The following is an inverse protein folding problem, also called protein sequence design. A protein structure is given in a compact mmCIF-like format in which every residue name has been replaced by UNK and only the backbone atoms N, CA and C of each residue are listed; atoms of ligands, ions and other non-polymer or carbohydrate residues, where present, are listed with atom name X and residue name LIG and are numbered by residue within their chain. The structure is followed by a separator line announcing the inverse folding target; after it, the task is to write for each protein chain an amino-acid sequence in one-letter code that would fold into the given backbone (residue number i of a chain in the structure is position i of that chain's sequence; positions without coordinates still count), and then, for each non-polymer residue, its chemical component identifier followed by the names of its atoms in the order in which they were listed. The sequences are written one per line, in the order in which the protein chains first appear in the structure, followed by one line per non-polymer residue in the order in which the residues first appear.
data_IF_502865764418
#
_entry.id   IF_502865764418
#
_cell.length_a   1.000
_cell.length_b   1.000
_cell.length_c   1.000
_cell.angle_alpha   90.00
_cell.angle_beta   90.00
_cell.angle_gamma   90.00
#
_symmetry.space_group_name_H-M   'P 1'
#
loop_
_entity.id
_entity.type
_entity.pdbx_description
1 polymer ?
#
# COMPACT_ATOMS: atom_id res chain seq x y z
N UNK A 1 -21.78 56.81 2.06
CA UNK A 1 -20.89 56.38 2.49
C UNK A 1 -19.68 55.96 1.38
N UNK A 2 -18.20 56.47 1.92
CA UNK A 2 -17.26 57.05 0.82
C UNK A 2 -16.92 55.26 0.01
N UNK A 3 -16.39 55.55 -1.40
CA UNK A 3 -16.58 53.98 -1.81
C UNK A 3 -14.96 53.25 -1.35
N UNK A 4 -14.15 53.90 -0.81
CA UNK A 4 -13.16 53.21 -0.08
C UNK A 4 -13.60 52.64 1.23
N UNK A 5 -14.44 52.57 1.76
CA UNK A 5 -14.58 52.02 2.83
C UNK A 5 -15.61 50.90 2.35
N UNK A 6 -16.13 51.03 1.46
CA UNK A 6 -16.84 49.52 0.84
C UNK A 6 -15.65 48.32 0.51
N UNK A 7 -14.53 49.35 -0.52
CA UNK A 7 -13.96 48.69 -0.79
C UNK A 7 -12.90 47.58 0.53
N UNK A 8 -12.18 48.33 1.41
CA UNK A 8 -12.13 47.92 2.58
C UNK A 8 -12.60 46.99 3.19
N UNK A 9 -13.98 47.03 4.01
CA UNK A 9 -14.67 46.24 4.16
C UNK A 9 -14.97 44.94 3.57
N UNK A 10 -14.48 45.08 1.91
CA UNK A 10 -15.05 43.91 1.43
C UNK A 10 -13.67 42.54 1.49
N UNK A 11 -12.69 43.34 1.25
CA UNK A 11 -11.36 43.30 1.60
C UNK A 11 -11.44 42.11 3.04
N UNK A 12 -11.36 43.43 4.15
CA UNK A 12 -11.45 42.31 5.59
C UNK A 12 -12.68 41.23 5.37
N UNK A 13 -14.00 41.15 4.72
CA UNK A 13 -14.39 40.04 4.76
C UNK A 13 -13.94 39.17 3.89
N UNK A 14 -13.66 39.05 2.77
CA UNK A 14 -12.65 37.83 1.66
C UNK A 14 -11.26 37.31 2.84
N UNK A 15 -10.59 38.30 3.70
CA UNK A 15 -9.48 37.41 4.62
C UNK A 15 -10.59 36.97 5.90
N UNK A 16 -11.40 37.33 6.22
CA UNK A 16 -11.93 36.43 6.95
C UNK A 16 -12.90 34.99 6.83
N UNK A 17 -13.08 35.29 5.16
CA UNK A 17 -13.43 33.97 4.86
C UNK A 17 -12.28 32.67 4.54
N UNK A 18 -11.10 33.42 4.07
CA UNK A 18 -9.88 32.84 3.67
C UNK A 18 -9.53 32.01 5.13
N UNK A 19 -9.33 32.28 6.62
CA UNK A 19 -9.05 31.92 7.65
C UNK A 19 -10.37 30.95 8.27
N UNK A 20 -11.94 30.84 7.70
CA UNK A 20 -12.57 29.40 8.05
C UNK A 20 -11.97 28.55 7.87
N UNK A 21 -11.54 28.65 6.33
CA UNK A 21 -10.63 27.14 5.86
C UNK A 21 -10.00 26.73 6.22
N UNK A 22 -9.50 26.69 7.33
CA UNK A 22 -8.17 26.31 8.13
C UNK A 22 -8.68 25.40 9.58
N UNK A 23 -9.88 25.24 9.61
CA UNK A 23 -10.66 24.67 10.52
C UNK A 23 -10.49 23.03 10.29
N UNK A 24 -9.71 22.14 9.93
CA UNK A 24 -9.64 20.80 9.93
C UNK A 24 -9.81 20.44 11.08
N UNK A 25 -11.05 20.20 11.75
CA UNK A 25 -11.75 18.79 12.33
C UNK A 25 -11.13 18.10 11.74
N UNK A 26 -9.80 17.34 12.61
CA UNK A 26 -9.81 16.08 12.36
C UNK A 26 -10.70 14.91 13.21
N UNK A 27 -11.81 14.91 12.43
CA UNK A 27 -12.27 14.05 12.87
C UNK A 27 -12.03 12.57 12.18
N UNK A 28 -12.00 11.47 12.94
CA UNK A 28 -11.82 10.04 12.01
C UNK A 28 -12.89 10.09 11.55
N UNK A 29 -12.59 8.97 10.29
CA UNK A 29 -13.76 8.22 9.67
C UNK A 29 -14.46 7.55 10.24
N UNK A 30 -15.31 6.83 9.72
CA UNK A 30 -16.63 6.50 10.14
C UNK A 30 -15.75 4.86 10.64
N UNK A 31 -15.33 4.72 9.39
CA UNK A 31 -14.69 3.22 9.09
C UNK A 31 -13.54 3.00 9.91
N UNK A 32 -12.42 4.48 10.47
CA UNK A 32 -11.45 4.51 11.13
C UNK A 32 -11.81 4.10 12.55
N UNK A 33 -12.57 4.59 13.26
CA UNK A 33 -13.06 4.63 14.83
C UNK A 33 -13.21 3.30 15.12
N UNK A 34 -13.67 2.36 14.28
CA UNK A 34 -14.43 0.79 15.00
C UNK A 34 -12.56 -0.24 14.69
N UNK A 35 -11.83 0.61 13.82
CA UNK A 35 -10.51 0.00 13.53
C UNK A 35 -9.58 0.12 14.42
N UNK A 36 -9.79 1.23 15.21
CA UNK A 36 -8.82 1.85 16.41
C UNK A 36 -9.33 1.35 17.34
N UNK A 37 -10.37 1.13 17.84
CA UNK A 37 -11.07 0.31 18.66
C UNK A 37 -10.92 -1.17 18.84
N UNK A 38 -10.66 -2.10 17.76
CA UNK A 38 -10.06 -3.32 17.16
C UNK A 38 -8.49 -3.53 17.80
N UNK A 39 -8.29 -1.95 17.93
CA UNK A 39 -6.53 -2.53 18.84
C UNK A 39 -6.51 -2.50 19.85
N UNK A 40 -8.01 -2.42 20.74
CA UNK A 40 -7.95 -1.97 22.39
C UNK A 40 -7.63 -1.03 22.98
N UNK A 41 -7.82 0.26 22.07
CA UNK A 41 -7.65 1.76 22.33
C UNK A 41 -9.12 2.31 22.50
N UNK A 42 -9.15 2.86 23.51
CA UNK A 42 -10.74 3.45 23.67
C UNK A 42 -10.88 5.26 23.28
N UNK A 43 -11.35 5.43 22.01
CA UNK A 43 -11.01 6.78 21.71
C UNK A 43 -11.75 7.79 22.61
N UNK A 44 -12.52 7.44 24.07
CA UNK A 44 -12.98 8.19 24.56
C UNK A 44 -12.21 8.42 26.06
N UNK A 45 -11.16 7.68 25.85
CA UNK A 45 -10.03 7.92 26.91
C UNK A 45 -9.06 8.27 26.53
N UNK A 46 -8.69 9.03 25.60
CA UNK A 46 -7.49 9.47 24.76
C UNK A 46 -8.27 11.09 24.63
N UNK A 47 -7.08 11.88 24.43
CA UNK A 47 -7.24 13.84 23.92
C UNK A 47 -7.02 13.71 23.21
N UNK A 48 -8.11 13.39 22.20
CA UNK A 48 -8.06 13.86 20.64
C UNK A 48 -7.56 15.28 20.39
N UNK A 49 -7.95 16.32 20.84
CA UNK A 49 -7.11 17.52 20.92
C UNK A 49 -5.47 17.60 20.92
N UNK A 50 -4.94 16.87 21.86
CA UNK A 50 -3.84 16.74 21.66
C UNK A 50 -2.95 16.08 19.97
N UNK A 51 -2.28 17.25 19.54
CA UNK A 51 -1.90 16.94 17.77
C UNK A 51 -1.07 15.76 17.93
N UNK A 52 -0.68 15.31 19.22
CA UNK A 52 0.48 14.38 19.23
C UNK A 52 0.07 12.91 19.32
N UNK A 53 -1.56 12.60 20.05
CA UNK A 53 -2.28 11.64 20.32
C UNK A 53 -2.57 11.49 19.20
N UNK A 54 -3.69 12.20 18.16
CA UNK A 54 -4.22 12.75 16.65
C UNK A 54 -3.29 12.07 15.97
N UNK A 55 -1.99 12.35 15.00
CA UNK A 55 -0.84 11.61 14.53
C UNK A 55 -0.24 10.66 14.83
N UNK A 56 -0.23 10.20 16.26
CA UNK A 56 0.09 8.54 16.72
C UNK A 56 -1.84 7.49 15.96
N UNK A 57 -2.11 7.80 16.60
CA UNK A 57 -3.59 7.00 16.11
C UNK A 57 -3.42 7.53 14.11
N UNK A 58 -3.38 8.27 13.72
CA UNK A 58 -3.31 8.45 12.46
C UNK A 58 -2.10 7.52 11.69
N UNK A 59 -1.24 7.40 12.43
CA UNK A 59 0.38 6.80 12.22
C UNK A 59 0.02 5.06 12.33
N UNK A 60 -0.77 4.91 13.34
CA UNK A 60 -1.51 3.43 13.68
C UNK A 60 -1.94 2.65 12.43
N UNK A 61 -3.19 3.17 11.97
CA UNK A 61 -3.77 3.49 10.53
C UNK A 61 -3.26 3.36 9.67
N UNK A 62 -1.91 4.36 9.10
CA UNK A 62 -1.73 4.26 8.37
C UNK A 62 -0.60 3.02 7.97
N UNK A 63 -0.15 2.69 9.10
CA UNK A 63 1.46 1.67 9.31
C UNK A 63 -0.24 0.25 8.76
N UNK A 64 -1.37 0.08 9.68
CA UNK A 64 -1.91 -0.87 9.19
C UNK A 64 -2.11 -1.41 7.81
N UNK A 65 -2.71 -0.26 6.53
CA UNK A 65 -3.13 0.10 5.89
C UNK A 65 -1.74 -0.52 5.30
N UNK A 66 -0.88 -0.09 5.15
CA UNK A 66 0.28 -0.37 4.44
C UNK A 66 0.31 -1.80 4.47
N UNK A 67 0.72 -2.56 6.13
CA UNK A 67 1.17 -3.87 6.10
C UNK A 67 0.42 -5.18 5.29
N UNK A 68 -1.52 -4.27 5.23
CA UNK A 68 -2.25 -5.00 5.12
C UNK A 68 -2.07 -5.72 3.18
N UNK A 69 -1.42 -4.01 2.78
CA UNK A 69 -1.57 -3.93 1.09
C UNK A 69 -0.19 -4.47 0.55
N UNK A 70 0.97 -4.93 1.61
CA UNK A 70 2.30 -5.40 1.05
C UNK A 70 1.94 -6.51 1.77
N UNK A 71 1.64 -7.15 2.52
CA UNK A 71 1.05 -8.42 3.54
C UNK A 71 0.19 -9.10 1.52
N UNK A 72 -0.73 -8.37 1.65
CA UNK A 72 -1.23 -8.65 0.06
C UNK A 72 -0.45 -9.44 -1.19
N UNK A 73 0.11 -8.07 -1.92
CA UNK A 73 0.66 -8.10 -2.68
C UNK A 73 1.84 -8.82 -2.12
N UNK A 74 2.59 -9.06 -1.50
CA UNK A 74 3.38 -10.19 -1.27
C UNK A 74 3.28 -11.50 -1.47
N UNK A 75 2.02 -11.59 -1.47
CA UNK A 75 1.03 -13.30 -1.33
C UNK A 75 1.02 -13.04 -2.73
N UNK A 76 0.29 -12.28 -3.17
CA UNK A 76 -0.01 -12.47 -4.51
C UNK A 76 0.92 -12.95 -5.90
N UNK A 77 2.04 -11.94 -5.11
CA UNK A 77 3.43 -12.25 -6.36
C UNK A 77 4.27 -13.38 -6.31
N UNK A 78 4.25 -14.03 -4.70
CA UNK A 78 4.53 -15.31 -4.43
C UNK A 78 4.25 -16.31 -5.10
N UNK A 79 2.65 -16.34 -5.21
CA UNK A 79 1.93 -17.28 -5.77
C UNK A 79 2.00 -17.16 -7.70
N UNK A 80 1.81 -15.87 -8.15
CA UNK A 80 2.10 -16.01 -9.48
C UNK A 80 3.88 -16.09 -9.71
N UNK A 81 4.62 -15.83 -9.16
CA UNK A 81 5.99 -16.38 -9.22
C UNK A 81 5.95 -17.92 -9.28
N UNK A 82 5.06 -18.67 -8.71
CA UNK A 82 5.19 -20.08 -8.84
C UNK A 82 4.99 -20.56 -10.13
N UNK A 83 3.07 -19.67 -10.58
CA UNK A 83 2.14 -20.48 -11.43
C UNK A 83 3.58 -19.86 -12.88
N UNK A 84 3.75 -18.64 -12.81
CA UNK A 84 4.53 -18.23 -14.30
C UNK A 84 6.16 -18.69 -14.43
N UNK A 85 6.59 -19.16 -13.23
CA UNK A 85 7.74 -19.92 -13.44
C UNK A 85 7.61 -21.78 -13.41
N UNK A 86 6.51 -22.23 -13.19
CA UNK A 86 5.80 -23.73 -13.56
C UNK A 86 5.68 -23.40 -14.90
N UNK A 87 4.87 -22.61 -15.50
CA UNK A 87 4.38 -22.82 -16.76
C UNK A 87 5.76 -22.42 -18.13
N UNK A 88 6.68 -21.68 -17.66
CA UNK A 88 7.74 -21.80 -18.18
C UNK A 88 8.46 -22.55 -18.17
N UNK A 89 8.89 -23.22 -17.31
CA UNK A 89 9.77 -24.91 -17.37
C UNK A 89 9.08 -25.75 -17.85
N UNK A 90 7.76 -26.12 -18.22
CA UNK A 90 6.65 -26.94 -18.73
C UNK A 90 7.07 -26.49 -20.47
N UNK A 91 6.95 -24.93 -20.74
CA UNK A 91 6.82 -24.63 -22.32
C UNK A 91 8.54 -25.16 -22.66
N UNK A 92 9.34 -25.24 -21.42
CA UNK A 92 10.89 -25.01 -22.02
C UNK A 92 11.21 -26.69 -22.26
N UNK A 93 10.60 -27.41 -20.95
CA UNK A 93 11.24 -28.95 -21.00
C UNK A 93 9.85 -30.08 -21.89
N UNK A 94 8.72 -29.22 -22.99
CA UNK A 94 8.35 -30.09 -23.57
C UNK A 94 8.85 -30.80 -24.81
N UNK A 95 9.08 -32.05 -24.60
CA UNK A 95 9.90 -33.46 -25.89
C UNK A 95 9.36 -32.79 -27.06
N UNK A 96 10.43 -32.52 -27.73
CA UNK A 96 10.51 -32.25 -29.36
C UNK A 96 10.47 -33.32 -30.06
N UNK A 97 9.90 -33.64 -31.18
CA UNK A 97 9.03 -34.83 -32.28
C UNK A 97 10.69 -34.96 -33.09
N UNK A 98 10.84 -36.50 -33.20
CA UNK A 98 12.20 -36.18 -34.31
C UNK A 98 12.16 -35.70 -35.79
N UNK A 99 11.15 -35.42 -36.27
CA UNK A 99 11.00 -34.55 -37.51
C UNK A 99 11.19 -33.60 -37.53
N UNK A 100 11.19 -33.06 -36.29
CA UNK A 100 11.76 -31.44 -36.21
C UNK A 100 13.46 -31.88 -35.30
N UNK A 101 14.12 -31.36 -36.39
CA UNK A 101 15.72 -31.22 -36.22
C UNK A 101 15.55 -29.53 -35.52
N UNK A 102 14.47 -29.11 -34.60
CA UNK A 102 14.10 -28.57 -33.98
C UNK A 102 15.01 -27.58 -32.62
N UNK A 103 16.15 -27.23 -33.30
CA UNK A 103 17.19 -26.51 -32.49
C UNK A 103 17.38 -25.33 -34.00
N UNK A 104 17.01 -25.50 -35.16
CA UNK A 104 17.04 -24.37 -36.61
C UNK A 104 15.70 -24.47 -36.80
N UNK A 105 14.55 -24.53 -36.69
CA UNK A 105 13.05 -24.05 -36.93
C UNK A 105 12.99 -22.80 -35.96
N UNK A 106 12.04 -21.97 -36.59
CA UNK A 106 11.86 -20.96 -35.71
C UNK A 106 10.31 -20.66 -34.50
N UNK A 107 9.96 -21.83 -35.14
CA UNK A 107 9.03 -22.66 -33.85
C UNK A 107 9.81 -22.60 -32.54
N UNK A 108 10.24 -23.95 -32.65
CA UNK A 108 11.12 -24.13 -31.38
C UNK A 108 12.32 -23.17 -30.77
N UNK A 109 12.31 -22.11 -31.12
CA UNK A 109 13.28 -21.00 -30.99
C UNK A 109 12.28 -20.34 -30.17
N UNK A 110 10.94 -19.67 -30.74
CA UNK A 110 9.95 -18.99 -30.13
C UNK A 110 9.44 -19.41 -28.98
N UNK A 111 9.29 -21.04 -28.68
CA UNK A 111 8.89 -21.26 -27.38
C UNK A 111 9.98 -21.15 -26.50
N UNK A 112 10.88 -21.65 -26.71
CA UNK A 112 12.24 -21.59 -25.61
C UNK A 112 12.14 -20.04 -25.58
N UNK A 113 12.48 -19.06 -25.85
CA UNK A 113 12.29 -17.79 -25.73
C UNK A 113 10.98 -17.52 -24.85
N UNK A 114 9.73 -17.18 -25.01
CA UNK A 114 8.78 -17.65 -24.40
C UNK A 114 8.84 -18.31 -22.85
N UNK A 115 9.18 -19.54 -22.92
CA UNK A 115 9.06 -20.46 -21.83
C UNK A 115 10.44 -19.86 -20.78
N UNK A 116 11.69 -19.22 -21.29
CA UNK A 116 12.54 -18.56 -20.66
C UNK A 116 11.81 -16.90 -19.70
N UNK A 117 11.04 -16.20 -20.79
CA UNK A 117 10.75 -15.09 -20.79
C UNK A 117 9.72 -15.63 -18.66
N UNK A 118 9.01 -16.37 -19.12
CA UNK A 118 7.98 -16.96 -18.02
C UNK A 118 8.86 -17.45 -16.75
N UNK A 119 10.19 -17.88 -16.64
CA UNK A 119 11.02 -18.07 -15.90
C UNK A 119 11.32 -16.46 -15.25
N UNK A 120 12.10 -16.28 -16.25
CA UNK A 120 12.94 -14.69 -15.30
C UNK A 120 11.32 -13.95 -15.45
N UNK A 121 10.47 -13.80 -15.26
CA UNK A 121 8.83 -12.85 -14.62
C UNK A 121 9.05 -13.29 -13.60
N UNK A 122 9.32 -15.09 -12.96
CA UNK A 122 8.39 -15.61 -12.10
C UNK A 122 9.30 -15.24 -11.07
N UNK A 123 10.94 -15.44 -11.38
CA UNK A 123 12.11 -14.94 -10.39
C UNK A 123 12.06 -13.36 -9.86
N UNK A 124 11.66 -12.82 -11.00
CA UNK A 124 11.33 -10.92 -10.79
C UNK A 124 9.87 -10.72 -9.00
N UNK A 125 9.06 -11.66 -9.69
CA UNK A 125 7.72 -11.79 -8.81
C UNK A 125 8.35 -12.04 -7.36
N UNK A 126 9.23 -13.14 -7.74
CA UNK A 126 9.54 -13.98 -6.33
C UNK A 126 10.77 -12.94 -5.77
N UNK A 127 11.40 -12.12 -6.05
CA UNK A 127 12.28 -11.03 -5.76
C UNK A 127 11.82 -10.07 -5.36
N UNK A 128 10.37 -9.47 -5.97
CA UNK A 128 9.97 -8.30 -5.09
C UNK A 128 9.18 -8.63 -4.50
N UNK A 129 8.73 -10.04 -4.25
CA UNK A 129 7.62 -10.36 -3.01
C UNK A 129 8.42 -10.78 -1.38
N UNK A 130 9.53 -11.36 -1.35
CA UNK A 130 10.19 -10.90 -0.40
C UNK A 130 10.38 -9.35 0.59
N UNK A 131 10.78 -8.71 -0.44
CA UNK A 131 10.81 -7.77 0.91
C UNK A 131 9.82 -6.97 1.11
N UNK A 132 8.34 -6.96 0.10
CA UNK A 132 6.96 -6.70 0.57
C UNK A 132 6.81 -7.11 2.34
N UNK A 133 7.02 -8.65 2.13
CA UNK A 133 6.72 -9.27 3.07
C UNK A 133 7.14 -8.95 4.72
N UNK A 134 8.95 -8.69 4.60
CA UNK A 134 9.57 -8.27 5.38
C UNK A 134 9.04 -6.62 5.99
N UNK A 135 8.87 -5.96 5.15
CA UNK A 135 8.20 -4.59 4.96
C UNK A 135 6.83 -4.63 6.18
N UNK A 136 5.83 -5.51 5.51
CA UNK A 136 5.06 -5.80 6.36
C UNK A 136 4.96 -5.85 7.70
N UNK A 137 5.83 -7.31 7.78
CA UNK A 137 6.43 -7.33 9.52
C UNK A 137 6.90 -6.38 10.31
N UNK A 138 7.74 -5.49 9.55
CA UNK A 138 7.90 -4.13 9.85
C UNK A 138 6.66 -3.58 10.50
N UNK A 139 5.91 -3.06 9.56
CA UNK A 139 4.98 -2.01 9.83
C UNK A 139 3.90 -2.42 10.94
N UNK A 140 3.63 -3.98 11.00
CA UNK A 140 3.50 -4.41 12.13
C UNK A 140 3.94 -4.20 13.62
N UNK A 141 5.13 -4.41 13.32
CA UNK A 141 6.09 -4.11 14.96
C UNK A 141 5.92 -2.27 15.10
N UNK A 142 6.20 -1.62 14.35
CA UNK A 142 6.08 -0.28 14.56
C UNK A 142 4.56 0.14 14.66
N UNK A 143 4.12 -0.56 14.06
CA UNK A 143 2.14 -0.12 14.84
C UNK A 143 2.07 -0.91 16.24
N UNK A 144 2.58 -1.98 16.57
CA UNK A 144 2.27 -2.60 17.52
C UNK A 144 2.74 -1.52 18.90
N UNK A 145 4.07 -1.20 18.82
CA UNK A 145 5.20 -0.20 19.31
C UNK A 145 4.10 1.08 20.30
N UNK A 146 3.20 1.79 18.21
CA UNK A 146 2.37 3.37 18.87
C UNK A 146 1.25 2.20 19.89
N UNK A 147 0.53 1.52 19.23
CA UNK A 147 -0.21 0.63 20.33
C UNK A 147 -0.17 1.07 21.91
N UNK A 148 1.17 0.48 22.36
CA UNK A 148 1.23 -0.15 23.59
C UNK A 148 1.73 1.46 24.36
N UNK A 149 1.85 2.45 23.68
CA UNK A 149 1.95 3.85 23.83
C UNK A 149 0.49 4.28 24.81
N UNK A 150 -0.72 3.72 24.56
CA UNK A 150 -1.92 4.14 24.38
C UNK A 150 -2.24 2.88 24.93
N UNK A 151 -2.09 1.79 25.33
CA UNK A 151 -2.83 0.40 25.88
C UNK A 151 -2.67 0.61 28.04
N UNK A 152 -3.60 1.13 28.25
CA UNK A 152 -3.29 0.82 29.91
C UNK A 152 -3.63 -0.77 30.33
#
# INVERSE_FOLDING_TARGET
MPKKLKTMKNILLFCLMIFTLKVNSQSFNEYEVPKINSFGLNLNELDLSNQKVNNDLKSILKKEQQRKSNKSTSIVLAALSVLTTTTGIIIVSKPKTVNEMDYLNEAGAYENLIGGFFIAAGVIEAGISIPLFFTSNKRKKERDKLIELYKE
#
